data_IF_690678225052
#
_entry.id   IF_690678225052
#
_cell.length_a   1.000
_cell.length_b   1.000
_cell.length_c   1.000
_cell.angle_alpha   90.00
_cell.angle_beta   90.00
_cell.angle_gamma   90.00
#
_symmetry.space_group_name_H-M   'P 1'
#
loop_
_entity.id
_entity.type
_entity.pdbx_description
1 polymer ?
#
# COMPACT_ATOMS: atom_id res chain seq x y z
N UNK A 1 22.69 31.56 15.94
CA UNK A 1 22.83 30.89 14.66
C UNK A 1 22.87 29.68 14.25
N UNK A 2 21.48 29.24 13.80
CA UNK A 2 21.30 27.75 13.48
C UNK A 2 21.42 27.13 11.97
N UNK A 3 22.20 26.81 11.56
CA UNK A 3 23.16 26.28 10.57
C UNK A 3 21.58 25.71 9.85
N UNK A 4 20.69 25.86 8.74
CA UNK A 4 20.42 25.22 7.99
C UNK A 4 20.49 24.07 7.34
N UNK A 5 20.47 22.45 7.79
CA UNK A 5 21.02 21.15 6.88
C UNK A 5 20.45 21.45 5.40
N UNK A 6 21.30 20.92 4.29
CA UNK A 6 20.74 21.29 3.12
C UNK A 6 20.62 19.35 2.89
N UNK A 7 19.87 19.47 3.00
CA UNK A 7 18.90 18.08 2.29
C UNK A 7 19.59 17.51 0.66
N UNK A 8 20.29 17.20 0.76
CA UNK A 8 20.74 16.99 -1.30
C UNK A 8 19.70 15.61 -1.91
N UNK A 9 18.71 16.10 -2.23
CA UNK A 9 18.12 15.14 -2.96
C UNK A 9 18.77 14.98 -4.50
N UNK A 10 19.54 13.10 -3.80
CA UNK A 10 20.37 13.07 -4.96
C UNK A 10 19.04 12.40 -6.41
N UNK A 11 19.03 13.51 -7.42
CA UNK A 11 18.03 13.51 -8.26
C UNK A 11 18.99 12.11 -9.57
N UNK A 12 19.03 11.22 -9.50
CA UNK A 12 19.28 9.66 -10.29
C UNK A 12 19.14 10.66 -11.70
N UNK A 13 19.73 10.90 -12.43
CA UNK A 13 19.23 11.22 -13.55
C UNK A 13 19.59 10.03 -14.60
N UNK A 14 18.17 9.50 -14.85
CA UNK A 14 18.31 8.31 -15.27
C UNK A 14 17.30 8.81 -17.16
N UNK A 15 18.04 8.62 -18.14
CA UNK A 15 17.33 8.95 -18.95
C UNK A 15 16.38 8.35 -19.61
N UNK A 16 14.97 8.72 -19.14
CA UNK A 16 14.17 7.24 -19.69
C UNK A 16 13.63 8.01 -20.99
N UNK A 17 14.13 7.11 -21.66
CA UNK A 17 14.13 6.64 -23.39
C UNK A 17 12.34 6.31 -24.10
N UNK A 18 11.20 6.48 -23.59
CA UNK A 18 10.02 5.98 -24.24
C UNK A 18 9.01 6.82 -24.85
N UNK A 19 10.10 6.44 -26.54
CA UNK A 19 9.11 7.60 -27.54
C UNK A 19 8.10 6.23 -27.88
N UNK A 20 7.36 5.64 -27.59
CA UNK A 20 6.56 5.30 -27.44
C UNK A 20 5.07 5.53 -27.85
N UNK A 21 4.41 5.83 -28.42
CA UNK A 21 3.09 7.06 -28.57
C UNK A 21 2.19 7.53 -27.96
N UNK A 22 2.46 8.73 -27.58
CA UNK A 22 1.59 8.97 -26.46
C UNK A 22 -0.01 9.58 -26.62
N UNK A 23 -0.36 9.54 -27.94
CA UNK A 23 -1.51 9.57 -28.41
C UNK A 23 -2.63 8.34 -28.36
N UNK A 24 -1.85 6.95 -28.09
CA UNK A 24 -2.76 5.79 -27.93
C UNK A 24 -3.57 5.46 -26.59
N UNK A 25 -2.87 6.20 -25.45
CA UNK A 25 -3.32 6.27 -24.22
C UNK A 25 -4.35 6.68 -23.82
N UNK A 26 -4.35 7.93 -24.24
CA UNK A 26 -5.07 9.32 -24.16
C UNK A 26 -7.04 9.09 -24.57
N UNK A 27 -6.70 7.81 -25.51
CA UNK A 27 -8.15 7.63 -26.17
C UNK A 27 -8.88 6.66 -25.19
N UNK A 28 -7.47 5.88 -24.38
CA UNK A 28 -8.66 4.35 -23.60
C UNK A 28 -9.16 4.88 -22.53
N UNK A 29 -8.84 6.37 -21.81
CA UNK A 29 -9.08 7.44 -20.79
C UNK A 29 -10.67 7.86 -21.21
N UNK A 30 -11.01 7.51 -21.96
CA UNK A 30 -12.58 8.46 -22.41
C UNK A 30 -13.86 7.14 -22.40
N UNK A 31 -12.86 6.22 -22.43
CA UNK A 31 -14.15 4.91 -23.09
C UNK A 31 -14.06 4.02 -21.95
N UNK A 32 -13.36 3.59 -21.04
CA UNK A 32 -12.81 2.27 -20.35
C UNK A 32 -13.76 2.84 -19.16
N UNK A 33 -14.86 3.28 -18.85
CA UNK A 33 -16.29 3.18 -18.22
C UNK A 33 -16.62 2.03 -18.68
N UNK A 34 -16.18 0.63 -18.72
CA UNK A 34 -16.84 -0.65 -18.94
C UNK A 34 -18.01 -0.66 -17.21
N UNK A 35 -19.06 -0.72 -17.73
CA UNK A 35 -20.14 -1.30 -16.66
C UNK A 35 -19.53 -2.31 -15.81
N UNK A 36 -18.78 -2.67 -14.30
CA UNK A 36 -18.88 -3.08 -13.34
C UNK A 36 -19.96 -3.94 -13.56
N UNK A 37 -20.10 -4.85 -13.90
CA UNK A 37 -21.43 -5.40 -13.80
C UNK A 37 -20.78 -6.55 -12.52
N UNK A 38 -21.68 -6.07 -11.24
CA UNK A 38 -21.41 -6.81 -9.94
C UNK A 38 -22.55 -8.40 -10.38
N UNK A 39 -21.49 -9.58 -10.62
CA UNK A 39 -21.99 -10.80 -10.45
C UNK A 39 -22.42 -10.93 -8.77
N UNK A 40 -23.37 -12.15 -8.96
CA UNK A 40 -24.36 -11.96 -7.76
C UNK A 40 -23.23 -12.65 -6.33
N UNK A 41 -23.74 -11.89 -5.10
CA UNK A 41 -22.62 -11.64 -3.78
C UNK A 41 -23.02 -12.80 -3.05
N UNK A 42 -23.36 -13.87 -2.83
CA UNK A 42 -24.61 -14.90 -2.40
C UNK A 42 -23.27 -15.46 -1.49
N UNK A 43 -22.17 -15.93 -1.58
CA UNK A 43 -21.33 -16.20 -0.29
C UNK A 43 -19.92 -15.31 0.45
N UNK A 44 -20.55 -14.19 0.75
CA UNK A 44 -19.64 -13.40 1.15
C UNK A 44 -19.06 -13.43 2.47
N UNK A 45 -20.15 -13.98 3.60
CA UNK A 45 -20.30 -13.94 4.88
C UNK A 45 -18.83 -15.04 5.62
N UNK A 46 -18.45 -15.78 4.60
CA UNK A 46 -17.03 -16.55 5.29
C UNK A 46 -15.62 -15.74 5.20
N UNK A 47 -15.14 -14.62 4.28
CA UNK A 47 -14.13 -13.76 3.98
C UNK A 47 -13.64 -12.72 4.61
N UNK A 48 -14.90 -11.90 5.69
CA UNK A 48 -14.39 -10.71 6.23
C UNK A 48 -13.20 -11.46 7.34
N UNK A 49 -11.74 -11.14 7.21
CA UNK A 49 -11.12 -10.79 7.73
C UNK A 49 -11.08 -9.78 9.16
N UNK A 50 -9.99 -9.77 10.02
CA UNK A 50 -10.00 -8.81 10.67
C UNK A 50 -9.71 -7.36 10.36
N UNK A 51 -10.64 -6.58 9.40
CA UNK A 51 -10.55 -5.42 8.86
C UNK A 51 -9.87 -4.21 9.91
N UNK A 52 -8.11 -3.70 9.02
CA UNK A 52 -7.22 -3.03 10.59
C UNK A 52 -7.39 -1.01 9.44
N UNK A 53 -9.14 -0.79 9.85
CA UNK A 53 -8.72 0.28 9.65
C UNK A 53 -9.27 1.22 10.58
N UNK A 54 -8.81 2.46 10.79
CA UNK A 54 -9.08 3.15 11.80
C UNK A 54 -9.55 4.13 11.63
N UNK A 55 -10.66 4.25 12.77
CA UNK A 55 -11.74 5.40 12.55
C UNK A 55 -11.73 6.46 13.62
N UNK A 56 -11.64 7.75 13.29
CA UNK A 56 -11.76 8.60 14.33
C UNK A 56 -13.10 9.09 14.44
N UNK A 57 -13.19 9.66 15.88
CA UNK A 57 -14.34 10.60 16.01
C UNK A 57 -14.72 11.53 15.60
N UNK A 58 -13.80 12.65 15.75
CA UNK A 58 -13.43 13.55 15.02
C UNK A 58 -12.68 14.53 14.29
N UNK A 59 -12.62 15.46 13.57
CA UNK A 59 -11.63 15.83 12.50
C UNK A 59 -10.40 16.20 13.05
N UNK A 60 -10.84 17.25 14.25
CA UNK A 60 -10.04 18.06 14.54
C UNK A 60 -9.14 17.38 16.04
N UNK A 61 -9.24 16.36 16.04
CA UNK A 61 -8.06 16.14 16.98
C UNK A 61 -7.79 14.57 16.43
N UNK A 62 -7.49 14.53 15.15
CA UNK A 62 -7.37 13.00 14.78
C UNK A 62 -5.60 12.78 14.83
N UNK A 63 -4.95 14.00 14.96
CA UNK A 63 -3.62 13.69 15.33
C UNK A 63 -3.33 12.80 16.75
N UNK A 64 -4.27 13.97 17.81
CA UNK A 64 -3.92 13.59 19.35
C UNK A 64 -4.62 12.01 19.50
N UNK A 65 -5.96 11.60 19.07
CA UNK A 65 -6.46 10.22 18.66
C UNK A 65 -5.42 9.32 18.05
N UNK A 66 -4.92 9.32 16.97
CA UNK A 66 -4.01 8.62 16.54
C UNK A 66 -2.60 8.48 17.23
N UNK A 67 -2.21 9.44 17.66
CA UNK A 67 -0.95 9.06 19.09
C UNK A 67 -1.42 8.19 20.30
N UNK A 68 -2.61 8.91 20.61
CA UNK A 68 -3.36 8.00 21.89
C UNK A 68 -3.61 6.50 21.73
N UNK A 69 -4.19 6.25 20.78
CA UNK A 69 -4.01 4.81 19.71
C UNK A 69 -2.66 3.87 19.30
N UNK A 70 -1.82 4.87 19.11
CA UNK A 70 -0.79 4.34 18.69
C UNK A 70 0.26 3.98 20.48
N UNK A 71 -0.14 4.88 21.31
CA UNK A 71 0.16 4.88 23.37
C UNK A 71 -0.59 3.44 23.63
N UNK A 72 -1.56 3.23 23.33
CA UNK A 72 -2.45 2.30 23.99
C UNK A 72 -2.70 1.42 23.32
N UNK A 73 -2.11 1.06 22.31
CA UNK A 73 -1.94 -0.30 21.42
C UNK A 73 -2.21 -1.66 22.09
N UNK A 74 -3.09 -2.58 21.89
CA UNK A 74 -3.17 -3.77 22.74
C UNK A 74 -2.50 -4.91 21.44
N UNK A 75 -2.60 -4.65 20.90
CA UNK A 75 -2.15 -5.85 19.12
C UNK A 75 -1.03 -5.56 19.57
N UNK A 76 -0.05 -4.57 19.15
CA UNK A 76 1.39 -4.63 19.37
C UNK A 76 2.24 -3.21 20.35
N UNK A 77 1.60 -4.04 21.61
CA UNK A 77 2.12 -3.20 22.92
C UNK A 77 3.77 -2.55 22.77
N UNK A 78 3.82 -1.56 22.60
CA UNK A 78 5.22 -0.66 22.32
C UNK A 78 5.66 -0.56 21.17
N UNK A 79 4.88 -1.17 19.95
CA UNK A 79 5.42 -1.35 18.36
C UNK A 79 6.74 -1.39 18.32
N UNK A 80 7.38 -2.49 19.23
CA UNK A 80 9.09 -2.81 18.98
C UNK A 80 9.73 -3.14 17.19
N UNK A 81 8.69 -3.78 16.59
CA UNK A 81 8.78 -4.45 15.40
C UNK A 81 8.57 -3.19 14.56
N UNK A 82 8.07 -2.18 14.81
CA UNK A 82 7.88 -1.09 13.70
C UNK A 82 8.84 -0.29 13.65
N UNK A 83 9.71 -0.07 12.51
CA UNK A 83 10.73 0.77 11.90
C UNK A 83 10.39 2.09 11.45
N UNK A 84 10.78 2.96 12.29
CA UNK A 84 11.07 4.58 11.31
C UNK A 84 11.20 4.25 9.95
N UNK A 85 10.78 4.72 8.98
CA UNK A 85 11.36 5.02 7.71
C UNK A 85 13.17 5.22 7.67
N UNK A 86 13.45 6.36 8.01
CA UNK A 86 14.96 6.75 8.54
C UNK A 86 15.69 5.71 8.90
N UNK A 87 14.80 5.13 9.92
CA UNK A 87 15.83 3.89 10.54
C UNK A 87 16.15 2.85 10.28
N UNK A 88 14.94 2.47 9.40
CA UNK A 88 15.20 1.04 8.32
C UNK A 88 16.56 1.53 7.05
N UNK A 89 16.03 2.56 6.44
CA UNK A 89 17.60 3.06 5.48
C UNK A 89 18.57 3.04 6.00
N UNK A 90 18.70 3.58 7.44
CA UNK A 90 19.73 3.80 7.94
C UNK A 90 20.64 2.34 8.35
N UNK A 91 19.37 1.33 8.93
CA UNK A 91 20.34 0.08 9.64
C UNK A 91 20.17 -0.99 8.72
N UNK A 92 19.26 -1.06 7.98
CA UNK A 92 18.44 -2.21 7.11
C UNK A 92 18.94 -2.34 5.48
N UNK A 93 19.08 -1.25 4.82
CA UNK A 93 19.02 -1.16 3.59
C UNK A 93 20.47 -1.18 3.06
N UNK A 94 21.70 -0.80 3.94
CA UNK A 94 23.02 -0.89 3.85
C UNK A 94 23.51 -2.59 3.93
N UNK A 95 22.30 -3.35 4.40
CA UNK A 95 22.86 -4.89 4.42
C UNK A 95 22.76 -5.66 3.27
N UNK A 96 21.65 -4.89 2.09
CA UNK A 96 21.40 -5.13 1.02
C UNK A 96 22.53 -5.26 0.15
N UNK A 97 23.13 -6.25 -0.77
CA UNK A 97 24.52 -6.36 -1.27
C UNK A 97 23.66 -4.99 -2.65
N UNK A 98 23.12 -4.95 -3.49
CA UNK A 98 23.01 -4.58 -4.63
C UNK A 98 22.21 -3.18 -4.43
N UNK A 99 23.35 -2.20 -5.06
CA UNK A 99 22.32 -0.90 -5.08
C UNK A 99 20.98 -0.96 -5.84
N UNK A 100 20.71 -1.84 -6.53
CA UNK A 100 19.47 -1.64 -7.30
C UNK A 100 18.49 -2.24 -6.46
N UNK A 101 19.02 -2.99 -5.42
CA UNK A 101 17.46 -3.92 -4.32
C UNK A 101 17.54 -2.76 -3.50
N UNK A 102 18.55 -2.06 -2.95
CA UNK A 102 18.27 -0.55 -2.18
C UNK A 102 17.00 0.37 -2.71
N UNK A 103 17.94 0.31 -4.31
CA UNK A 103 16.44 1.43 -4.89
C UNK A 103 15.04 0.75 -5.02
N UNK A 104 15.34 -0.37 -5.46
CA UNK A 104 13.75 -0.99 -5.40
C UNK A 104 13.14 -0.91 -4.12
N UNK A 105 13.23 -1.12 -3.24
CA UNK A 105 13.08 -1.04 -1.67
C UNK A 105 12.64 0.39 -1.05
N UNK A 106 13.57 1.10 -1.56
CA UNK A 106 13.36 2.78 -1.36
C UNK A 106 11.79 3.02 -2.73
N UNK A 107 12.06 2.55 -3.62
CA UNK A 107 10.73 2.86 -4.17
C UNK A 107 9.52 2.19 -3.66
N UNK A 108 9.58 0.91 -3.17
CA UNK A 108 8.46 0.37 -2.65
C UNK A 108 7.75 1.44 -1.47
N UNK A 109 8.96 1.46 -0.42
CA UNK A 109 8.11 2.38 0.52
C UNK A 109 7.68 3.76 0.44
N UNK A 110 8.53 4.34 -0.86
CA UNK A 110 8.15 6.00 -1.17
C UNK A 110 6.68 5.62 -2.13
N UNK A 111 6.45 4.51 -2.71
CA UNK A 111 4.88 4.67 -3.30
C UNK A 111 4.04 4.23 -2.74
N UNK A 112 4.70 3.53 -0.85
CA UNK A 112 3.33 3.53 -0.05
C UNK A 112 3.24 5.48 0.55
N UNK A 113 1.55 4.92 0.29
CA UNK A 113 0.72 6.96 1.04
C UNK A 113 -0.24 6.47 1.80
N UNK A 114 -0.36 7.21 2.77
CA UNK A 114 -1.95 7.05 3.65
C UNK A 114 -2.75 7.49 2.89
N UNK A 115 -4.04 7.26 3.39
CA UNK A 115 -4.85 7.10 2.92
C UNK A 115 -6.33 7.79 4.42
N UNK A 116 -6.62 9.60 3.96
CA UNK A 116 -7.56 9.83 4.44
C UNK A 116 -8.96 9.76 3.75
N UNK A 117 -10.28 8.85 4.32
CA UNK A 117 -11.42 8.99 3.78
C UNK A 117 -12.03 9.64 5.00
N UNK A 118 -12.93 10.88 4.15
CA UNK A 118 -13.72 11.59 5.27
C UNK A 118 -14.94 11.38 5.28
N UNK A 119 -15.35 10.45 4.53
CA UNK A 119 -17.01 9.77 4.87
C UNK A 119 -17.22 8.64 4.12
N UNK A 120 -17.85 8.07 4.74
CA UNK A 120 -18.49 6.61 4.53
C UNK A 120 -19.82 6.21 3.86
N UNK A 121 -20.17 5.36 2.25
CA UNK A 121 -21.03 5.91 1.87
C UNK A 121 -22.39 5.07 2.19
N UNK A 122 -23.25 5.48 1.74
CA UNK A 122 -24.92 5.15 2.03
C UNK A 122 -25.23 3.29 1.39
N UNK A 123 -24.21 3.45 0.25
CA UNK A 123 -24.02 2.36 -0.60
C UNK A 123 -23.40 0.86 0.00
N UNK A 124 -22.58 0.86 1.42
CA UNK A 124 -21.71 0.28 1.78
C UNK A 124 -22.95 -1.15 2.12
N UNK A 125 -22.26 -2.25 2.11
CA UNK A 125 -23.40 -3.30 2.42
C UNK A 125 -23.29 -3.61 3.92
N UNK A 126 -24.57 -4.69 4.13
CA UNK A 126 -24.78 -5.08 5.34
C UNK A 126 -23.75 -5.62 6.18
N UNK A 127 -23.08 -6.32 5.65
CA UNK A 127 -22.08 -7.06 6.12
C UNK A 127 -20.48 -6.63 5.98
N UNK A 128 -20.84 -5.51 5.49
CA UNK A 128 -19.28 -4.08 5.27
C UNK A 128 -18.98 -3.70 7.14
N UNK A 129 -17.82 -3.66 7.59
CA UNK A 129 -17.32 -3.16 8.59
C UNK A 129 -17.77 -1.81 8.96
N UNK A 130 -18.16 -1.37 8.29
CA UNK A 130 -18.46 0.25 8.38
C UNK A 130 -19.57 0.78 7.91
N UNK A 131 -20.53 -0.49 8.00
CA UNK A 131 -22.31 -0.25 7.56
C UNK A 131 -22.90 0.52 8.49
N UNK A 132 -22.42 0.37 10.17
CA UNK A 132 -23.16 0.97 10.91
C UNK A 132 -22.85 2.78 10.66
N UNK A 133 -21.38 3.26 9.99
CA UNK A 133 -20.88 4.36 9.57
C UNK A 133 -21.88 5.06 8.30
N UNK A 134 -22.52 4.20 7.70
CA UNK A 134 -23.21 4.84 6.27
C UNK A 134 -23.56 5.94 6.44
N UNK A 135 -23.37 6.93 5.37
CA UNK A 135 -23.56 8.32 5.44
C UNK A 135 -23.00 9.62 6.54
N UNK A 136 -22.38 8.48 7.20
CA UNK A 136 -21.93 9.66 8.41
C UNK A 136 -20.53 10.55 7.28
N UNK A 137 -20.53 11.59 8.35
CA UNK A 137 -18.63 12.47 7.99
C UNK A 137 -18.24 11.99 8.67
N UNK A 138 -16.86 11.40 8.82
CA UNK A 138 -15.91 10.97 9.82
C UNK A 138 -15.13 10.31 8.62
N UNK A 139 -13.59 11.05 9.98
CA UNK A 139 -12.60 10.15 9.11
C UNK A 139 -11.42 8.51 9.73
N UNK A 140 -11.23 8.36 8.34
CA UNK A 140 -10.72 6.93 8.80
C UNK A 140 -9.50 6.98 7.86
N UNK A 141 -8.77 6.56 8.71
CA UNK A 141 -6.95 6.22 7.81
C UNK A 141 -7.02 4.59 7.71
N UNK A 142 -6.30 4.28 6.18
CA UNK A 142 -6.01 3.09 5.61
C UNK A 142 -4.25 3.78 5.16
N UNK A 143 -4.00 2.58 4.51
CA UNK A 143 -2.89 2.57 3.46
C UNK A 143 -3.21 2.23 2.57
N UNK A 144 -2.27 2.69 1.35
CA UNK A 144 -2.12 2.49 -0.10
C UNK A 144 -1.25 2.48 -0.91
N UNK A 145 -0.88 1.97 -2.03
CA UNK A 145 0.17 2.38 -3.07
C UNK A 145 0.05 2.43 -4.43
N UNK A 146 1.11 3.54 -4.69
CA UNK A 146 0.92 3.60 -6.02
C UNK A 146 1.58 2.95 -6.76
N UNK A 147 0.50 2.35 -8.04
CA UNK A 147 0.45 1.23 -9.08
C UNK A 147 1.00 1.77 -10.35
N UNK A 148 0.50 2.69 -10.55
CA UNK A 148 0.77 3.40 -12.04
C UNK A 148 0.74 4.46 -11.85
N UNK A 149 1.69 5.51 -12.67
CA UNK A 149 1.53 6.97 -12.79
C UNK A 149 1.84 7.26 -14.39
N UNK A 150 0.90 8.26 -15.01
CA UNK A 150 0.59 8.91 -16.18
C UNK A 150 1.12 10.42 -15.97
N UNK A 151 1.99 9.97 -17.74
CA UNK A 151 2.26 11.16 -17.73
C UNK A 151 1.62 12.50 -17.60
N UNK A 152 2.67 13.57 -17.28
CA UNK A 152 1.76 15.01 -17.47
C UNK A 152 1.00 15.80 -18.49
N UNK A 153 0.57 16.02 -17.77
CA UNK A 153 -1.04 16.60 -18.73
C UNK A 153 -0.78 18.41 -18.65
N UNK A 154 -0.95 18.61 -19.86
CA UNK A 154 -1.30 20.47 -19.68
C UNK A 154 -2.41 20.77 -20.25
N UNK A 155 -2.39 22.29 -19.73
CA UNK A 155 -3.56 23.10 -20.49
C UNK A 155 -4.74 22.36 -20.06
N UNK A 156 -4.99 21.78 -19.23
CA UNK A 156 -6.71 21.17 -19.17
C UNK A 156 -7.08 21.09 -17.85
N UNK A 157 -8.67 21.06 -17.27
CA UNK A 157 -9.04 20.91 -16.12
C UNK A 157 -8.39 19.70 -15.35
N UNK A 158 -7.65 20.66 -14.49
CA UNK A 158 -7.48 19.65 -12.97
C UNK A 158 -8.54 19.30 -12.00
N UNK A 159 -9.43 17.61 -12.09
CA UNK A 159 -9.92 17.10 -11.10
C UNK A 159 -9.86 16.97 -9.52
N UNK A 160 -8.76 17.96 -9.15
CA UNK A 160 -8.49 17.93 -7.46
C UNK A 160 -8.99 18.53 -7.07
N UNK A 161 -8.92 18.42 -5.71
CA UNK A 161 -10.52 19.49 -4.51
C UNK A 161 -10.04 20.35 -4.63
N UNK A 162 -8.67 21.06 -4.60
CA UNK A 162 -7.90 22.21 -5.06
C UNK A 162 -8.36 22.76 -6.13
N UNK A 163 -8.62 22.70 -6.82
CA UNK A 163 -8.33 22.82 -8.64
C UNK A 163 -10.09 22.97 -8.97
N UNK A 164 -10.54 22.10 -8.59
CA UNK A 164 -11.84 21.87 -8.90
C UNK A 164 -12.69 22.21 -10.18
N UNK A 165 -11.64 21.73 -11.20
CA UNK A 165 -12.23 21.88 -12.65
C UNK A 165 -10.98 22.96 -13.19
N UNK A 166 -11.25 23.71 -13.03
CA UNK A 166 -9.89 24.90 -13.67
C UNK A 166 -8.98 24.28 -14.17
N UNK A 167 -8.56 24.65 -15.18
CA UNK A 167 -7.09 24.80 -15.77
C UNK A 167 -6.03 24.63 -15.12
N UNK A 168 -5.25 23.74 -15.16
CA UNK A 168 -3.89 23.77 -14.54
C UNK A 168 -3.04 23.94 -15.31
N UNK A 169 -1.88 24.75 -14.87
CA UNK A 169 -0.79 24.54 -15.88
C UNK A 169 -0.18 23.24 -16.22
N UNK A 170 -0.21 22.24 -15.72
CA UNK A 170 0.39 21.14 -15.40
C UNK A 170 -0.09 20.11 -14.49
N UNK A 171 -0.59 19.04 -14.63
CA UNK A 171 -1.35 18.01 -13.58
C UNK A 171 -0.75 16.57 -13.85
N UNK A 172 -1.08 15.60 -12.62
CA UNK A 172 -0.61 14.21 -13.03
C UNK A 172 -1.72 13.49 -12.29
N UNK A 173 -2.15 12.50 -13.14
CA UNK A 173 -3.05 11.16 -12.89
C UNK A 173 -2.12 10.23 -12.27
N UNK A 174 -2.54 9.13 -10.72
CA UNK A 174 -2.17 7.64 -10.98
C UNK A 174 -2.92 7.07 -10.12
N UNK A 175 -2.90 5.66 -10.34
CA UNK A 175 -3.56 4.72 -9.36
C UNK A 175 -2.86 4.74 -8.66
N UNK A 176 -4.12 4.31 -7.10
CA UNK A 176 -3.86 3.97 -5.90
C UNK A 176 -4.26 2.54 -5.17
N UNK A 177 -3.63 1.62 -5.44
CA UNK A 177 -3.93 0.67 -5.01
C UNK A 177 -4.26 0.39 -3.44
N UNK A 178 -5.70 0.22 -2.80
CA UNK A 178 -5.84 -0.26 -1.10
C UNK A 178 -6.71 -1.49 -1.31
N UNK A 179 -7.35 -1.92 -0.15
CA UNK A 179 -8.20 -2.56 0.55
C UNK A 179 -9.73 -2.03 0.49
N UNK A 180 -10.61 -2.68 -0.10
CA UNK A 180 -12.15 -2.13 -0.45
C UNK A 180 -12.96 -1.95 0.89
N UNK A 181 -12.45 -2.11 1.62
CA UNK A 181 -12.97 -1.78 2.78
C UNK A 181 -12.42 -0.12 3.34
N UNK A 182 -11.27 -0.12 3.09
CA UNK A 182 -10.54 1.04 3.27
C UNK A 182 -11.20 2.27 1.97
N UNK A 183 -11.63 1.72 0.94
CA UNK A 183 -12.70 3.01 0.56
C UNK A 183 -13.22 2.10 -0.59
N UNK A 184 -14.63 2.03 -0.44
CA UNK A 184 -15.51 1.59 -1.11
C UNK A 184 -15.85 1.84 -2.50
N UNK A 185 -16.24 2.79 -2.98
CA UNK A 185 -16.79 3.07 -4.13
C UNK A 185 -16.32 5.04 -4.38
N UNK A 186 -16.87 5.38 -5.76
CA UNK A 186 -16.46 6.40 -6.26
C UNK A 186 -16.79 7.53 -5.24
N UNK A 187 -18.16 7.85 -4.64
CA UNK A 187 -18.33 8.50 -3.10
C UNK A 187 -16.93 8.97 -2.35
N UNK A 188 -16.93 7.38 -2.05
CA UNK A 188 -15.55 7.57 -0.38
C UNK A 188 -14.34 8.12 -1.95
N UNK A 189 -14.04 7.53 -3.09
CA UNK A 189 -13.11 7.77 -3.49
C UNK A 189 -12.70 9.79 -3.57
N UNK A 190 -13.63 10.00 -3.83
CA UNK A 190 -13.93 11.46 -4.16
C UNK A 190 -13.77 12.57 -2.87
N UNK A 191 -13.79 12.30 -1.41
CA UNK A 191 -13.99 12.89 -0.91
C UNK A 191 -12.22 12.14 0.04
N UNK A 192 -11.36 10.84 -0.59
CA UNK A 192 -9.62 10.72 0.22
C UNK A 192 -9.08 11.48 -0.90
N UNK A 193 -8.21 12.19 0.54
CA UNK A 193 -6.80 12.78 1.09
C UNK A 193 -6.01 11.51 0.37
N UNK A 194 -4.70 11.55 -0.53
CA UNK A 194 -4.01 10.57 -0.40
C UNK A 194 -2.96 11.52 0.28
N UNK A 195 -2.01 11.26 1.24
CA UNK A 195 -1.18 11.81 1.87
C UNK A 195 0.46 11.31 0.67
N UNK A 196 1.32 11.86 0.61
CA UNK A 196 2.61 11.21 0.19
C UNK A 196 3.60 11.48 0.78
N UNK A 197 4.85 10.61 1.02
CA UNK A 197 5.85 11.12 1.66
C UNK A 197 5.71 11.61 3.45
N UNK A 198 4.49 10.90 3.72
CA UNK A 198 4.09 11.14 5.14
C UNK A 198 5.07 9.71 6.24
N UNK A 199 6.62 10.30 5.99
CA UNK A 199 7.70 9.11 6.80
C UNK A 199 7.79 9.56 7.91
N UNK A 200 7.86 11.08 8.65
CA UNK A 200 7.75 11.68 10.17
C UNK A 200 6.84 12.24 10.34
N UNK A 201 6.35 12.67 11.21
CA UNK A 201 5.61 14.11 11.58
C UNK A 201 6.50 15.45 11.72
N UNK A 202 7.66 15.41 11.29
CA UNK A 202 8.33 16.81 10.65
C UNK A 202 8.25 17.18 8.93
N UNK A 203 7.94 15.92 8.19
CA UNK A 203 7.56 15.94 7.08
C UNK A 203 6.34 17.18 6.42
N UNK A 204 6.79 18.33 6.00
CA UNK A 204 5.55 18.98 5.28
C UNK A 204 4.59 18.10 4.24
N UNK A 205 3.24 18.01 4.17
CA UNK A 205 2.03 17.04 3.91
C UNK A 205 1.96 17.50 2.41
N UNK A 206 2.30 16.22 1.80
CA UNK A 206 2.27 16.07 0.14
C UNK A 206 1.04 15.55 0.08
N UNK A 207 -0.02 16.36 -0.86
CA UNK A 207 -1.21 15.80 -1.17
C UNK A 207 -1.75 15.06 -2.64
N UNK A 208 -2.64 14.25 -2.78
CA UNK A 208 -3.21 13.89 -3.97
C UNK A 208 -4.33 13.66 -3.45
N UNK A 209 -5.11 13.55 -5.03
CA UNK A 209 -6.91 13.47 -4.38
C UNK A 209 -7.07 12.50 -4.83
N UNK A 210 -8.12 11.49 -4.42
CA UNK A 210 -9.44 10.84 -5.10
C UNK A 210 -10.18 10.92 -6.09
N UNK A 211 -10.69 10.85 -7.12
CA UNK A 211 -11.61 11.17 -8.68
C UNK A 211 -12.82 9.83 -8.41
N UNK A 212 -11.98 8.62 -9.07
CA UNK A 212 -12.83 7.64 -9.03
C UNK A 212 -12.04 6.13 -8.57
N UNK A 213 -13.61 5.28 -8.27
CA UNK A 213 -12.42 3.82 -8.46
C UNK A 213 -13.04 2.81 -9.91
N UNK A 214 -11.94 2.49 -10.81
CA UNK A 214 -11.63 2.85 -11.82
C UNK A 214 -11.35 1.33 -11.83
N UNK A 215 -11.38 0.75 -10.58
CA UNK A 215 -11.31 -1.10 -10.37
C UNK A 215 -11.68 -1.85 -9.42
N UNK A 216 -12.80 -2.34 -9.17
CA UNK A 216 -13.21 -2.95 -8.10
C UNK A 216 -12.77 -4.29 -7.74
N UNK A 217 -13.15 -4.89 -6.63
CA UNK A 217 -12.65 -7.21 -6.81
C UNK A 217 -12.94 -7.08 -5.47
N UNK A 218 -14.20 -7.54 -5.15
CA UNK A 218 -14.49 -6.99 -3.76
C UNK A 218 -14.89 -8.59 -2.94
N UNK A 219 -14.59 -9.56 -4.22
CA UNK A 219 -14.27 -10.94 -3.41
C UNK A 219 -12.65 -11.05 -3.03
N UNK A 220 -12.01 -9.75 -3.64
CA UNK A 220 -10.51 -10.11 -3.27
C UNK A 220 -10.11 -9.07 -2.84
N UNK A 221 -11.54 -8.21 -1.80
CA UNK A 221 -11.49 -6.25 -1.06
C UNK A 221 -9.75 -5.67 -1.34
N UNK A 222 -9.97 -5.58 -2.88
CA UNK A 222 -9.26 -4.33 -3.26
C UNK A 222 -9.77 -3.60 -4.29
N UNK A 223 -9.00 -2.44 -4.59
CA UNK A 223 -10.21 -1.41 -5.58
C UNK A 223 -8.52 -0.82 -5.96
N UNK A 224 -8.63 -1.00 -7.55
CA UNK A 224 -8.00 0.28 -7.58
C UNK A 224 -8.72 2.11 -7.79
N UNK A 225 -8.00 3.11 -7.41
CA UNK A 225 -8.41 4.29 -7.07
C UNK A 225 -7.59 5.38 -8.53
N UNK A 226 -8.32 6.17 -8.66
CA UNK A 226 -8.25 7.21 -9.65
C UNK A 226 -7.81 8.20 -8.49
N UNK A 227 -6.05 8.43 -8.94
CA UNK A 227 -5.94 10.25 -7.61
C UNK A 227 -5.40 11.44 -9.22
N UNK A 228 -5.41 12.21 -8.08
CA UNK A 228 -4.56 13.28 -9.24
C UNK A 228 -3.92 14.23 -8.15
N UNK A 229 -3.06 14.87 -8.74
CA UNK A 229 -2.11 15.87 -8.34
C UNK A 229 -1.70 17.44 -9.40
N UNK A 230 -1.80 18.51 -8.62
CA UNK A 230 -1.60 19.65 -9.80
C UNK A 230 -0.27 19.94 -8.94
N UNK A 231 0.53 19.54 -8.12
CA UNK A 231 1.48 19.95 -6.84
C UNK A 231 2.50 19.40 -8.08
N UNK A 232 3.59 20.73 -8.61
CA UNK A 232 4.49 20.13 -9.17
C UNK A 232 5.94 19.46 -8.91
N UNK A 233 6.16 19.47 -7.63
CA UNK A 233 7.01 18.48 -7.16
C UNK A 233 6.74 17.31 -6.74
N UNK A 234 5.27 17.14 -6.49
CA UNK A 234 4.76 15.89 -5.96
C UNK A 234 4.83 15.00 -7.29
N UNK A 235 4.77 15.91 -8.48
CA UNK A 235 4.48 15.57 -9.70
C UNK A 235 5.45 14.90 -10.72
N UNK A 236 6.58 15.35 -10.34
CA UNK A 236 7.85 15.23 -10.66
C UNK A 236 8.58 14.32 -9.78
N UNK A 237 8.05 13.72 -8.70
CA UNK A 237 8.56 12.62 -7.74
C UNK A 237 7.53 11.53 -8.14
N UNK A 238 6.27 11.65 -8.48
CA UNK A 238 5.76 10.28 -8.17
C UNK A 238 6.57 9.84 -10.01
N UNK A 239 6.34 10.73 -10.68
CA UNK A 239 7.11 10.24 -12.16
C UNK A 239 8.46 9.53 -12.17
N UNK A 240 9.09 10.29 -11.31
CA UNK A 240 10.49 10.37 -11.37
C UNK A 240 10.97 8.49 -10.41
N UNK A 241 9.96 7.97 -9.45
CA UNK A 241 9.18 6.53 -8.74
C UNK A 241 9.11 5.65 -9.83
N UNK A 242 8.04 6.00 -10.70
CA UNK A 242 7.64 5.24 -11.84
C UNK A 242 8.57 4.61 -12.64
N UNK A 243 9.71 5.70 -13.59
CA UNK A 243 10.22 5.89 -14.68
C UNK A 243 11.58 4.40 -13.60
N UNK A 244 12.10 4.78 -12.62
CA UNK A 244 12.74 3.59 -11.65
C UNK A 244 11.92 2.16 -11.74
N UNK A 245 10.56 2.11 -11.96
CA UNK A 245 9.60 0.87 -11.44
C UNK A 245 9.71 0.50 -13.41
N UNK A 246 8.90 1.32 -14.32
CA UNK A 246 8.58 0.60 -15.34
C UNK A 246 9.74 1.23 -16.40
N UNK A 247 11.21 1.07 -16.48
CA UNK A 247 12.25 1.64 -17.67
C UNK A 247 12.98 0.07 -17.95
N UNK A 248 11.61 -1.03 -18.02
CA UNK A 248 11.79 -1.83 -19.32
C UNK A 248 12.88 -3.20 -19.02
N UNK A 249 12.43 -4.01 -18.03
CA UNK A 249 13.20 -5.65 -18.56
C UNK A 249 11.67 -6.05 -17.87
N UNK A 250 11.49 -7.01 -18.31
CA UNK A 250 10.18 -8.27 -18.18
C UNK A 250 11.29 -9.00 -17.37
N UNK A 251 12.46 -8.68 -16.70
CA UNK A 251 13.46 -9.38 -15.83
C UNK A 251 13.88 -8.70 -14.33
N UNK A 252 12.95 -7.72 -14.14
CA UNK A 252 13.17 -7.72 -12.88
C UNK A 252 13.04 -8.32 -11.45
N UNK A 253 14.13 -8.95 -11.56
CA UNK A 253 14.57 -9.78 -10.40
C UNK A 253 13.85 -9.20 -9.00
N UNK A 254 13.36 -9.70 -8.19
CA UNK A 254 13.09 -9.21 -7.19
C UNK A 254 14.03 -8.98 -6.47
N UNK A 255 14.15 -7.84 -5.58
CA UNK A 255 15.40 -7.76 -4.21
C UNK A 255 15.43 -8.55 -3.26
N UNK A 256 16.62 -9.31 -3.48
CA UNK A 256 16.49 -10.61 -2.17
C UNK A 256 16.78 -9.66 -0.84
N UNK A 257 15.42 -10.11 0.02
CA UNK A 257 15.43 -9.25 0.98
C UNK A 257 15.66 -10.25 2.41
N UNK A 258 16.31 -11.42 1.98
CA UNK A 258 16.73 -12.64 3.03
C UNK A 258 18.17 -11.54 3.86
N UNK A 259 18.70 -10.67 4.10
CA UNK A 259 20.15 -10.27 4.35
C UNK A 259 19.34 -9.22 5.51
N UNK A 260 17.73 -8.99 5.31
CA UNK A 260 17.05 -8.09 6.16
C UNK A 260 16.83 -8.74 7.54
N UNK A 261 16.59 -10.47 7.42
CA UNK A 261 15.86 -11.09 8.25
C UNK A 261 17.53 -11.95 8.96
N UNK A 262 18.67 -11.69 9.19
CA UNK A 262 19.60 -12.48 9.95
C UNK A 262 18.60 -13.42 10.87
N UNK A 263 19.57 -14.76 10.81
CA UNK A 263 18.96 -15.73 11.43
C UNK A 263 17.76 -16.22 11.25
N UNK A 264 17.34 -16.04 10.42
CA UNK A 264 15.69 -17.02 9.39
C UNK A 264 17.20 -17.97 8.50
N UNK A 265 16.20 -19.17 9.07
CA UNK A 265 17.25 -20.48 8.21
C UNK A 265 17.28 -20.46 6.34
N UNK A 266 17.66 -21.43 5.97
CA UNK A 266 17.80 -21.21 4.27
C UNK A 266 16.09 -21.56 3.72
N UNK A 267 15.33 -21.83 4.91
CA UNK A 267 14.05 -22.26 4.23
C UNK A 267 13.00 -20.99 4.37
N UNK A 268 13.26 -20.04 4.73
CA UNK A 268 12.72 -18.43 5.30
C UNK A 268 12.19 -17.88 4.06
N UNK A 269 11.45 -17.19 3.94
CA UNK A 269 10.96 -16.35 3.23
C UNK A 269 10.42 -14.81 3.55
N UNK A 270 11.52 -14.02 3.70
CA UNK A 270 11.75 -12.81 3.89
C UNK A 270 9.77 -11.94 3.40
N UNK A 271 9.49 -10.55 4.60
CA UNK A 271 8.45 -10.59 4.31
C UNK A 271 8.41 -8.90 4.59
N UNK A 272 8.38 -8.25 3.58
CA UNK A 272 8.42 -6.83 3.79
C UNK A 272 7.09 -5.80 3.74
N UNK A 273 6.55 -4.95 5.03
CA UNK A 273 5.59 -4.13 4.82
C UNK A 273 5.88 -3.00 5.31
N UNK A 274 5.19 -1.72 4.14
CA UNK A 274 5.26 -0.52 4.51
C UNK A 274 4.23 0.20 4.56
N UNK A 275 3.74 0.55 5.81
CA UNK A 275 2.55 0.91 6.19
C UNK A 275 2.04 2.10 7.06
N UNK A 276 0.66 2.51 7.52
CA UNK A 276 0.58 3.76 8.57
C UNK A 276 -0.29 3.01 9.03
N UNK A 277 0.18 2.59 10.26
CA UNK A 277 -0.14 1.86 11.13
C UNK A 277 -0.91 3.00 12.28
N UNK A 278 -2.11 3.66 12.85
CA UNK A 278 -3.11 3.72 13.92
C UNK A 278 -3.07 5.55 12.66
N UNK A 279 -2.79 5.44 11.94
CA UNK A 279 -2.84 6.75 10.97
C UNK A 279 -1.41 7.33 11.09
N UNK A 280 -0.42 6.87 11.99
CA UNK A 280 0.74 7.70 12.03
C UNK A 280 1.44 7.77 10.95
N UNK A 281 2.89 8.39 11.14
CA UNK A 281 3.97 8.21 10.04
C UNK A 281 4.40 6.43 9.82
N UNK A 282 4.82 6.47 8.30
CA UNK A 282 4.96 5.68 7.76
C UNK A 282 5.62 4.99 8.65
N UNK A 283 5.53 3.44 8.53
CA UNK A 283 6.23 1.93 9.61
C UNK A 283 6.51 0.78 8.51
N UNK A 284 7.60 0.75 8.66
CA UNK A 284 8.48 -0.78 8.04
C UNK A 284 8.26 -1.85 8.99
N UNK A 285 7.36 -3.01 8.40
CA UNK A 285 8.01 -4.14 9.39
C UNK A 285 8.54 -5.15 8.78
N UNK A 286 9.29 -5.93 9.12
CA UNK A 286 9.73 -7.46 9.03
C UNK A 286 9.85 -8.54 9.35
N UNK A 287 9.15 -9.83 8.88
CA UNK A 287 8.71 -10.46 8.97
C UNK A 287 9.00 -12.00 7.68
N UNK A 288 8.02 -13.01 8.33
CA UNK A 288 8.56 -14.33 8.00
C UNK A 288 6.95 -14.63 6.92
N UNK A 289 6.89 -14.77 5.63
CA UNK A 289 6.10 -15.89 5.11
C UNK A 289 5.60 -17.41 5.72
N UNK A 290 4.44 -17.27 6.00
CA UNK A 290 4.38 -18.52 6.70
C UNK A 290 3.11 -19.85 5.93
N UNK A 291 2.92 -19.05 4.98
CA UNK A 291 1.90 -19.81 3.99
C UNK A 291 0.92 -19.00 3.13
N UNK A 292 0.87 -20.02 2.05
CA UNK A 292 -1.01 -19.05 1.27
C UNK A 292 -1.97 -20.10 1.75
N UNK A 293 -3.31 -20.45 1.73
CA UNK A 293 -4.45 -20.89 1.98
C UNK A 293 -4.84 -20.41 0.31
N UNK A 294 -4.72 -21.22 -0.54
CA UNK A 294 -4.84 -21.30 -2.05
C UNK A 294 -6.57 -21.24 -2.51
N UNK A 295 -7.45 -21.95 -1.10
CA UNK A 295 -8.89 -21.95 -1.55
C UNK A 295 -9.47 -20.46 -1.07
N UNK A 296 -8.74 -19.50 0.01
CA UNK A 296 -9.39 -18.12 0.03
C UNK A 296 -8.95 -17.81 -0.26
N UNK A 297 -7.51 -17.62 -1.07
CA UNK A 297 -6.46 -16.62 -1.96
C UNK A 297 -5.60 -15.81 -1.12
N UNK A 298 -5.62 -16.15 0.37
CA UNK A 298 -4.74 -15.59 1.74
C UNK A 298 -3.80 -15.79 2.04
N UNK A 299 -2.31 -15.22 2.05
CA UNK A 299 -1.33 -15.04 2.78
C UNK A 299 -1.21 -14.73 4.10
N UNK A 300 -0.63 -16.12 4.63
CA UNK A 300 -0.23 -15.76 5.96
C UNK A 300 1.40 -15.49 6.49
N UNK A 301 1.69 -14.44 7.23
CA UNK A 301 3.04 -13.69 7.61
C UNK A 301 3.30 -13.29 8.98
N UNK A 302 4.65 -13.63 9.31
CA UNK A 302 4.36 -12.74 11.04
C UNK A 302 4.74 -11.61 11.10
N UNK A 303 4.70 -10.73 10.10
CA UNK A 303 4.63 -8.98 10.40
C UNK A 303 3.71 -8.53 11.81
N UNK A 304 4.07 -7.68 12.06
CA UNK A 304 3.21 -7.13 12.91
C UNK A 304 2.49 -6.29 12.16
N UNK A 305 0.73 -5.87 12.53
CA UNK A 305 0.18 -4.80 11.31
C UNK A 305 -1.04 -4.37 12.31
N UNK A 306 -1.13 -3.10 12.45
CA UNK A 306 -2.15 -2.26 13.06
C UNK A 306 -3.37 -1.96 12.16
N UNK A 307 -4.66 -1.71 13.06
CA UNK A 307 -5.61 -0.64 12.67
C UNK A 307 -4.47 0.97 11.61
N UNK A 308 -5.44 1.03 10.32
CA UNK A 308 -5.10 2.14 10.06
C UNK A 308 -3.50 0.88 8.75
N UNK A 309 -2.84 -0.25 9.09
CA UNK A 309 -2.12 -0.89 7.64
C UNK A 309 -2.90 -1.13 7.07
N UNK A 310 -4.17 -1.46 6.98
CA UNK A 310 -4.94 -1.89 5.92
C UNK A 310 -4.80 -1.36 4.58
N UNK A 311 -4.76 -2.34 3.37
CA UNK A 311 -4.30 -1.63 2.14
C UNK A 311 -2.57 -1.36 1.75
N UNK A 312 -2.25 -1.83 2.89
CA UNK A 312 -0.51 -2.08 2.35
C UNK A 312 -0.15 -2.60 1.76
N UNK A 313 0.75 -2.59 0.94
CA UNK A 313 1.62 -3.71 -0.16
C UNK A 313 2.47 -4.49 0.93
N UNK A 314 2.14 -5.90 0.14
CA UNK A 314 3.11 -6.96 1.52
C UNK A 314 4.18 -7.50 0.70
N UNK A 315 5.41 -7.24 0.42
CA UNK A 315 6.11 -8.03 -1.02
C UNK A 315 7.41 -9.04 0.09
N UNK A 316 7.19 -10.45 -1.05
CA UNK A 316 7.46 -11.56 -0.55
C UNK A 316 8.54 -11.76 -1.33
N UNK A 317 9.95 -12.35 -0.59
CA UNK A 317 10.91 -12.79 -2.01
C UNK A 317 11.31 -14.25 -1.82
N UNK A 318 10.94 -15.18 -2.32
CA UNK A 318 11.11 -16.50 -2.63
C UNK A 318 12.98 -16.24 -3.04
N UNK A 319 13.31 -16.87 -2.99
CA UNK A 319 14.80 -17.54 -3.27
C UNK A 319 14.92 -18.64 -4.26
N UNK A 320 13.83 -20.05 -3.82
CA UNK A 320 13.82 -21.12 -4.27
C UNK A 320 13.47 -20.86 -5.69
N UNK A 321 12.79 -20.22 -6.04
CA UNK A 321 11.66 -20.35 -7.56
C UNK A 321 12.79 -19.26 -8.64
N UNK A 322 13.29 -18.32 -7.46
CA UNK A 322 13.85 -17.03 -8.54
C UNK A 322 12.89 -16.34 -9.56
N UNK A 323 11.87 -16.99 -9.22
CA UNK A 323 10.54 -16.26 -10.06
C UNK A 323 9.92 -14.98 -8.96
N UNK A 324 10.19 -13.87 -9.06
CA UNK A 324 9.57 -12.60 -8.66
C UNK A 324 7.74 -13.40 -8.88
N UNK A 325 6.67 -13.95 -7.84
CA UNK A 325 5.64 -14.30 -7.92
C UNK A 325 5.36 -12.59 -7.13
N UNK A 326 5.38 -11.43 -8.30
CA UNK A 326 4.86 -10.26 -7.64
C UNK A 326 3.24 -11.05 -7.10
N UNK A 327 3.18 -11.28 -5.51
CA UNK A 327 2.03 -11.69 -4.79
C UNK A 327 1.72 -9.69 -4.15
N UNK A 328 1.80 -9.30 -5.58
CA UNK A 328 1.33 -8.08 -5.55
C UNK A 328 -0.44 -8.07 -5.66
N UNK A 329 -0.57 -7.87 -4.31
CA UNK A 329 -2.21 -7.78 -3.99
C UNK A 329 -2.69 -8.88 -4.00
N UNK A 330 -2.15 -10.02 -3.48
CA UNK A 330 -3.36 -11.25 -2.96
C UNK A 330 -4.01 -10.97 -1.66
N UNK A 331 -5.29 -10.38 -1.99
CA UNK A 331 -6.31 -9.94 -0.81
C UNK A 331 -5.83 -9.15 0.62
N UNK A 332 -6.95 -9.12 1.28
CA UNK A 332 -7.13 -8.91 2.39
C UNK A 332 -5.81 -9.44 3.29
N UNK A 333 -4.83 -8.58 3.70
CA UNK A 333 -3.73 -9.26 4.46
C UNK A 333 -3.73 -8.57 6.00
N UNK A 334 -4.25 -9.69 6.14
CA UNK A 334 -4.15 -9.41 7.83
C UNK A 334 -4.01 -10.33 8.59
N UNK A 335 -2.37 -10.31 9.32
CA UNK A 335 -1.80 -10.86 10.53
C UNK A 335 -2.56 -10.90 11.43
N UNK A 336 -3.65 -11.92 11.71
CA UNK A 336 -4.10 -12.55 12.60
C UNK A 336 -2.47 -12.98 13.82
N UNK A 337 -3.29 -12.38 14.64
CA UNK A 337 -2.08 -12.82 16.20
C UNK A 337 -2.95 -13.97 16.42
N UNK A 338 -1.89 -14.92 16.23
CA UNK A 338 -1.89 -16.15 15.92
C UNK A 338 -1.06 -16.18 17.79
N UNK A 339 -1.85 -16.19 18.61
CA UNK A 339 -1.46 -16.35 20.12
C UNK A 339 -0.70 -17.80 20.07
N UNK A 340 0.32 -17.32 20.65
CA UNK A 340 1.68 -18.37 20.50
C UNK A 340 1.00 -19.40 20.82
N UNK A 341 1.10 -20.48 19.67
CA UNK A 341 0.74 -22.18 20.03
C UNK A 341 2.20 -22.03 20.92
N UNK A 342 2.18 -22.11 22.26
CA UNK A 342 3.29 -23.00 23.14
C UNK A 342 3.52 -24.29 22.05
N UNK A 343 5.24 -24.33 22.09
CA UNK A 343 5.70 -25.08 20.95
C UNK A 343 5.58 -26.75 21.30
N UNK A 344 4.40 -27.17 21.24
CA UNK A 344 4.02 -28.83 21.46
C UNK A 344 4.59 -29.18 20.13
N UNK A 345 6.10 -29.79 20.18
CA UNK A 345 6.41 -30.57 19.15
C UNK A 345 5.79 -31.74 19.08
N UNK A 346 4.32 -31.55 18.51
CA UNK A 346 3.90 -33.28 17.63
C UNK A 346 4.70 -33.37 16.65
N UNK A 347 5.93 -34.88 16.36
CA UNK A 347 5.91 -35.54 15.59
C UNK A 347 4.92 -35.80 14.24
N UNK A 348 4.64 -35.02 14.00
CA UNK A 348 3.77 -35.56 12.30
C UNK A 348 4.46 -36.50 11.94
N UNK A 349 4.41 -37.78 11.87
CA UNK A 349 4.67 -38.94 11.16
C UNK A 349 4.11 -38.98 10.08
N UNK A 350 4.92 -38.45 8.78
CA UNK A 350 4.94 -38.05 7.51
C UNK A 350 5.00 -39.67 7.00
N UNK A 351 4.20 -40.64 7.14
CA UNK A 351 4.45 -41.42 6.52
C UNK A 351 4.30 -41.82 5.01
N UNK A 352 5.92 -42.24 4.18
CA UNK A 352 6.25 -42.70 3.14
C UNK A 352 5.46 -43.97 2.67
N UNK A 353 4.15 -43.53 2.32
CA UNK A 353 3.81 -44.83 0.63
C UNK A 353 4.58 -44.58 -0.69
N UNK A 354 5.44 -45.02 -1.35
CA UNK A 354 5.75 -45.54 -2.07
C UNK A 354 5.07 -45.32 -3.77
N UNK A 355 5.63 -44.87 -4.89
CA UNK A 355 5.51 -45.00 -5.89
C UNK A 355 6.68 -46.47 -6.56
N UNK A 356 6.83 -47.34 -6.62
CA UNK A 356 7.45 -47.57 -7.14
C UNK A 356 7.11 -49.01 -8.62
N UNK A 357 7.42 -48.74 -10.21
CA UNK A 357 7.11 -48.94 -11.27
C UNK A 357 5.81 -48.52 -11.68
#
# INVERSE_FOLDING_TARGET
MRSAGNVSIILCRVRCNTSRSRSTLIRIFQQAHVDLEQGPLEDQEKYFGHHECEVFSEEQQLATESENRWNNCEKNRGHENFFSVQYFRDNYLPKLQSDRDREVINTWIDCTVKLQVTCTSKDRPDNDPHAKDRGKIGCRYGTGFIKLVFSAVYDKPCLCAICKGKVAEKHWGFYVRTAGHVVFNTEEAKTTQVQLNYDDDSCEPKFGYGVDVVKFQPKRDWIDMWCVTCDQEIGAWIESIYCCWSDGDDQLKPPDLSALLPGCGEDCIPVLIASHPHGQPKKITLGEFRGRDRKNCRIEYSNPTCKGSSGAAVFVSDRRTRKFTHILWALPVHSRVIESRTAQKEHINCGHDGWLI
#
